data_IF_358417415122
#
_entry.id   IF_358417415122
#
_cell.length_a   1.000
_cell.length_b   1.000
_cell.length_c   1.000
_cell.angle_alpha   90.00
_cell.angle_beta   90.00
_cell.angle_gamma   90.00
#
_symmetry.space_group_name_H-M   'P 1'
#
loop_
_entity.id
_entity.type
_entity.pdbx_description
1 polymer ?
#
# COMPACT_ATOMS: atom_id res chain seq x y z
N UNK A 1 -0.17 -23.49 -6.73
CA UNK A 1 0.08 -22.15 -6.40
C UNK A 1 0.93 -22.77 -5.02
N UNK A 2 0.32 -23.52 -4.18
CA UNK A 2 0.50 -24.45 -3.16
C UNK A 2 1.72 -25.61 -3.05
N UNK A 3 1.69 -26.35 -4.31
CA UNK A 3 2.57 -27.66 -4.93
C UNK A 3 3.65 -26.59 -5.00
N UNK A 4 3.83 -25.48 -5.79
CA UNK A 4 4.85 -24.98 -6.11
C UNK A 4 5.70 -23.98 -5.36
N UNK A 5 4.89 -24.04 -3.98
CA UNK A 5 5.50 -23.31 -2.76
C UNK A 5 6.32 -24.84 -1.94
N UNK A 6 5.94 -25.80 -1.89
CA UNK A 6 6.26 -27.25 -1.58
C UNK A 6 7.31 -27.86 -2.01
N UNK A 7 7.50 -27.52 -2.93
CA UNK A 7 8.63 -28.12 -4.29
C UNK A 7 10.37 -26.73 -4.42
N UNK A 8 9.70 -25.62 -4.19
CA UNK A 8 10.66 -24.53 -3.91
C UNK A 8 10.95 -24.54 -2.22
N UNK A 9 10.54 -25.36 -1.28
CA UNK A 9 10.30 -25.65 0.24
C UNK A 9 10.57 -23.89 0.88
N UNK A 10 9.29 -23.06 0.24
CA UNK A 10 9.26 -21.68 0.57
C UNK A 10 7.65 -22.02 1.42
N UNK A 11 7.81 -21.28 3.05
CA UNK A 11 7.08 -21.59 4.02
C UNK A 11 5.85 -20.81 3.43
N UNK A 12 4.13 -20.61 3.49
CA UNK A 12 3.16 -20.36 3.08
C UNK A 12 2.44 -19.63 4.14
N UNK A 13 1.45 -18.93 4.24
CA UNK A 13 0.43 -18.51 5.18
C UNK A 13 -0.64 -19.81 5.23
N UNK A 14 -1.10 -20.31 6.17
CA UNK A 14 -1.54 -21.35 6.34
C UNK A 14 -2.97 -20.94 5.79
N UNK A 15 -3.69 -21.66 5.03
CA UNK A 15 -4.90 -21.70 4.17
C UNK A 15 -5.94 -22.92 4.07
N UNK A 16 -6.91 -22.22 3.70
CA UNK A 16 -7.97 -23.43 3.19
C UNK A 16 -8.71 -23.48 2.37
N UNK A 17 -9.90 -23.52 1.76
CA UNK A 17 -10.57 -23.60 0.62
C UNK A 17 -11.55 -23.98 1.08
N UNK A 18 -12.80 -23.07 1.05
CA UNK A 18 -13.89 -23.43 1.19
C UNK A 18 -14.77 -23.20 0.45
N UNK A 19 -16.48 -23.72 0.55
CA UNK A 19 -17.53 -23.71 -0.48
C UNK A 19 -18.73 -23.13 0.29
N UNK A 20 -19.00 -23.44 1.29
CA UNK A 20 -20.12 -22.63 1.99
C UNK A 20 -19.78 -21.78 3.39
N UNK A 21 -20.69 -21.23 4.18
CA UNK A 21 -20.41 -20.46 5.38
C UNK A 21 -20.12 -21.40 6.43
N UNK A 22 -20.45 -22.28 6.27
CA UNK A 22 -20.26 -23.50 7.94
C UNK A 22 -18.51 -23.84 8.01
N UNK A 23 -18.23 -24.09 6.22
CA UNK A 23 -16.35 -24.22 6.21
C UNK A 23 -15.99 -23.15 6.82
N UNK A 24 -16.31 -22.02 6.14
CA UNK A 24 -15.80 -20.64 6.28
C UNK A 24 -15.51 -20.40 7.61
N UNK A 25 -16.61 -20.53 8.78
CA UNK A 25 -16.49 -20.51 9.99
C UNK A 25 -15.89 -21.37 10.77
N UNK A 26 -15.33 -22.69 10.23
CA UNK A 26 -14.55 -23.93 10.94
C UNK A 26 -13.14 -23.16 10.51
N UNK A 27 -13.13 -22.95 9.19
CA UNK A 27 -11.54 -22.99 8.43
C UNK A 27 -11.19 -21.86 9.49
N UNK A 28 -11.77 -20.44 9.71
CA UNK A 28 -11.12 -19.22 10.61
C UNK A 28 -11.26 -19.67 11.96
N UNK A 29 -11.67 -20.53 12.73
CA UNK A 29 -11.76 -20.84 13.56
C UNK A 29 -10.51 -21.62 14.12
N UNK A 30 -9.91 -22.63 13.00
CA UNK A 30 -8.69 -23.13 13.01
C UNK A 30 -7.44 -22.44 12.16
N UNK A 31 -7.40 -21.46 11.73
CA UNK A 31 -6.26 -20.72 10.74
C UNK A 31 -5.95 -19.79 12.33
N UNK A 32 -7.51 -19.03 12.82
CA UNK A 32 -7.00 -18.10 13.68
C UNK A 32 -7.51 -17.06 13.22
N UNK A 33 -8.16 -15.93 13.68
CA UNK A 33 -9.00 -14.38 13.11
C UNK A 33 -7.28 -13.81 12.91
N UNK A 34 -7.05 -12.11 12.18
CA UNK A 34 -7.87 -12.38 11.25
C UNK A 34 -7.54 -12.78 10.14
N UNK A 35 -8.50 -13.27 9.33
CA UNK A 35 -8.43 -13.82 7.48
C UNK A 35 -8.51 -13.07 6.60
N UNK A 36 -8.03 -13.73 5.66
CA UNK A 36 -7.78 -12.85 3.80
C UNK A 36 -9.03 -13.75 3.27
N UNK A 37 -10.06 -13.37 3.00
CA UNK A 37 -11.06 -14.40 1.84
C UNK A 37 -10.71 -13.63 0.95
N UNK A 38 -10.59 -14.95 -0.23
CA UNK A 38 -10.32 -14.49 -1.93
C UNK A 38 -11.23 -15.18 -2.38
N UNK A 39 -12.54 -14.90 -3.43
CA UNK A 39 -12.64 -15.70 -4.59
C UNK A 39 -11.77 -16.28 -5.52
N UNK A 40 -11.96 -17.47 -5.82
CA UNK A 40 -11.28 -18.33 -6.80
C UNK A 40 -11.60 -17.62 -8.40
N UNK A 41 -10.52 -17.01 -8.81
CA UNK A 41 -10.79 -16.38 -10.23
C UNK A 41 -10.81 -15.21 -10.14
N UNK A 42 -10.03 -14.29 -9.21
CA UNK A 42 -9.97 -12.70 -8.93
C UNK A 42 -8.87 -11.95 -10.05
N UNK A 43 -9.39 -11.04 -10.18
CA UNK A 43 -8.15 -10.01 -10.80
C UNK A 43 -8.29 -8.93 -10.04
N UNK A 44 -6.67 -8.15 -9.69
CA UNK A 44 -6.38 -6.75 -8.81
C UNK A 44 -7.12 -7.02 -8.05
N UNK A 45 -7.20 -7.81 -7.28
CA UNK A 45 -7.71 -7.99 -5.93
C UNK A 45 -9.39 -7.91 -5.68
N UNK A 46 -10.38 -7.51 -6.85
CA UNK A 46 -11.93 -7.84 -6.76
C UNK A 46 -12.62 -8.79 -5.85
N UNK A 47 -13.36 -8.06 -4.91
CA UNK A 47 -14.22 -8.95 -4.03
C UNK A 47 -12.94 -9.33 -2.77
N UNK A 48 -11.71 -8.91 -2.45
CA UNK A 48 -11.05 -9.45 -1.50
C UNK A 48 -11.19 -8.74 -0.31
N UNK A 49 -11.22 -9.43 1.00
CA UNK A 49 -11.66 -9.00 2.14
C UNK A 49 -10.70 -9.57 3.41
N UNK A 50 -10.34 -8.89 3.94
CA UNK A 50 -9.47 -9.39 5.42
C UNK A 50 -10.56 -9.00 6.45
N UNK A 51 -11.17 -10.42 7.09
CA UNK A 51 -12.33 -10.59 7.87
C UNK A 51 -11.46 -10.78 9.60
N UNK A 52 -11.93 -9.75 10.58
CA UNK A 52 -11.03 -9.69 11.80
C UNK A 52 -12.37 -10.26 12.30
N UNK A 53 -13.56 -10.57 12.69
CA UNK A 53 -14.35 -10.82 13.49
C UNK A 53 -15.21 -12.52 12.68
N UNK A 54 -15.87 -13.26 13.25
CA UNK A 54 -16.29 -13.94 12.55
C UNK A 54 -17.63 -13.61 12.13
N UNK A 55 -18.31 -11.93 12.52
CA UNK A 55 -19.12 -11.82 11.94
C UNK A 55 -18.92 -10.88 10.71
N UNK A 56 -17.63 -10.49 10.36
CA UNK A 56 -16.98 -10.03 9.22
C UNK A 56 -17.02 -11.75 8.35
N UNK A 57 -16.62 -12.66 8.56
CA UNK A 57 -16.66 -13.93 7.94
C UNK A 57 -18.46 -14.20 7.21
N UNK A 58 -19.39 -13.55 8.15
CA UNK A 58 -20.92 -13.90 7.57
C UNK A 58 -21.31 -13.01 6.88
N UNK A 59 -21.27 -11.81 7.16
CA UNK A 59 -21.47 -10.76 5.99
C UNK A 59 -20.72 -10.86 4.66
N UNK A 60 -18.98 -11.23 4.86
CA UNK A 60 -18.45 -11.15 3.41
C UNK A 60 -18.81 -12.76 2.59
N UNK A 61 -18.91 -13.74 3.22
CA UNK A 61 -19.57 -14.73 2.64
C UNK A 61 -20.77 -14.65 2.41
N UNK A 62 -21.74 -13.90 2.26
CA UNK A 62 -22.96 -13.39 1.88
C UNK A 62 -22.77 -12.52 0.68
N UNK A 63 -22.08 -11.50 0.21
CA UNK A 63 -21.68 -10.54 -0.75
C UNK A 63 -20.40 -11.81 -1.62
N UNK A 64 -19.96 -12.34 -1.05
CA UNK A 64 -18.98 -13.28 -2.63
C UNK A 64 -20.76 -14.16 -2.85
N UNK A 65 -21.25 -14.83 -2.11
CA UNK A 65 -22.41 -15.54 -2.41
C UNK A 65 -23.52 -14.68 -3.66
N UNK A 66 -23.74 -13.15 -3.35
CA UNK A 66 -24.49 -12.76 -4.34
C UNK A 66 -23.68 -12.56 -5.67
N UNK A 67 -22.46 -12.24 -5.77
CA UNK A 67 -21.55 -11.95 -6.65
C UNK A 67 -20.81 -12.89 -7.79
N UNK A 68 -20.58 -13.85 -7.08
CA UNK A 68 -19.80 -15.52 -7.89
C UNK A 68 -20.39 -16.58 -7.59
N UNK A 69 -20.36 -16.85 -8.84
CA UNK A 69 -21.06 -18.55 -8.76
C UNK A 69 -20.86 -19.56 -7.73
N UNK A 70 -21.77 -20.16 -6.96
CA UNK A 70 -21.06 -21.60 -5.91
C UNK A 70 -20.34 -22.19 -6.56
N UNK A 71 -20.19 -22.30 -7.53
CA UNK A 71 -19.10 -23.64 -8.26
C UNK A 71 -17.69 -23.28 -7.72
N UNK A 72 -17.66 -22.07 -7.51
CA UNK A 72 -16.25 -21.41 -7.22
C UNK A 72 -15.82 -21.49 -5.67
N UNK A 73 -14.79 -22.02 -5.14
CA UNK A 73 -14.68 -21.98 -3.79
C UNK A 73 -14.02 -21.08 -3.54
N UNK A 74 -13.96 -19.87 -2.18
CA UNK A 74 -13.21 -19.57 -1.51
C UNK A 74 -12.49 -19.73 -0.76
N UNK A 75 -11.59 -18.97 -0.92
CA UNK A 75 -9.59 -19.26 -0.08
C UNK A 75 -9.78 -18.22 0.98
N UNK A 76 -9.18 -18.80 2.17
CA UNK A 76 -9.27 -18.07 3.17
C UNK A 76 -7.45 -18.12 3.23
N UNK A 77 -7.46 -17.24 3.75
CA UNK A 77 -5.59 -17.59 4.04
C UNK A 77 -5.68 -16.85 5.69
N UNK A 78 -4.40 -17.20 5.92
CA UNK A 78 -4.34 -16.48 7.21
C UNK A 78 -3.51 -14.92 6.72
N UNK A 79 -4.38 -13.59 7.39
CA UNK A 79 -3.46 -12.57 7.40
C UNK A 79 -2.88 -12.24 7.89
N UNK A 80 -1.78 -12.00 7.32
CA UNK A 80 -0.22 -11.84 7.97
C UNK A 80 0.04 -10.29 7.21
N UNK A 81 0.34 -9.71 8.87
CA UNK A 81 0.30 -8.36 9.03
C UNK A 81 1.29 -7.97 9.01
N UNK A 82 2.34 -7.37 8.01
CA UNK A 82 3.38 -7.10 8.51
C UNK A 82 4.23 -5.66 6.94
N UNK A 83 5.22 -5.88 6.41
CA UNK A 83 5.91 -5.06 5.45
C UNK A 83 5.64 -5.68 4.54
N UNK A 84 5.15 -5.11 3.40
CA UNK A 84 4.88 -5.74 2.19
C UNK A 84 6.11 -5.27 1.18
N UNK A 85 6.60 -6.26 0.75
CA UNK A 85 7.87 -5.93 -0.48
C UNK A 85 7.36 -6.51 -1.53
N UNK A 86 7.93 -6.21 -3.02
CA UNK A 86 8.20 -6.55 -3.98
C UNK A 86 9.33 -6.57 -4.48
N UNK A 87 9.86 -7.51 -5.84
CA UNK A 87 10.66 -8.07 -6.48
C UNK A 87 10.09 -8.22 -7.73
N UNK A 88 11.01 -7.23 -8.31
CA UNK A 88 11.04 -7.79 -10.20
C UNK A 88 12.35 -8.42 -10.71
N UNK A 89 12.27 -9.54 -10.88
CA UNK A 89 13.51 -10.10 -11.55
C UNK A 89 13.27 -10.22 -13.45
N UNK A 90 14.54 -10.25 -13.47
CA UNK A 90 15.30 -10.60 -14.96
C UNK A 90 15.26 -12.31 -15.12
N UNK A 91 14.92 -12.79 -16.10
CA UNK A 91 15.61 -14.65 -16.25
C UNK A 91 15.87 -14.96 -17.47
N UNK A 92 16.57 -15.67 -17.30
CA UNK A 92 17.41 -16.54 -18.74
C UNK A 92 17.07 -18.22 -18.68
N UNK A 93 16.43 -18.54 -18.14
CA UNK A 93 15.77 -20.06 -17.62
C UNK A 93 16.88 -20.25 -16.99
N UNK A 94 18.22 -19.89 -16.32
CA UNK A 94 18.89 -20.69 -15.79
C UNK A 94 19.49 -19.56 -14.53
N UNK A 95 19.64 -18.18 -14.84
CA UNK A 95 19.97 -17.26 -13.86
C UNK A 95 18.91 -16.26 -13.78
N UNK A 96 19.11 -15.46 -12.79
CA UNK A 96 18.34 -13.96 -12.26
C UNK A 96 18.85 -13.20 -12.45
N UNK A 97 18.74 -11.65 -12.09
CA UNK A 97 18.95 -10.14 -12.11
C UNK A 97 17.22 -9.78 -10.98
N UNK A 98 17.57 -9.10 -10.00
CA UNK A 98 17.02 -8.54 -9.22
C UNK A 98 17.35 -7.74 -9.42
N UNK A 99 16.85 -6.15 -9.81
CA UNK A 99 17.45 -4.82 -9.85
C UNK A 99 17.16 -4.05 -8.55
N UNK A 100 16.24 -4.58 -7.98
CA UNK A 100 16.27 -3.90 -6.52
C UNK A 100 14.81 -4.47 -5.74
N UNK A 101 14.97 -4.45 -4.73
CA UNK A 101 13.65 -4.90 -3.20
C UNK A 101 13.26 -3.10 -3.50
N UNK A 102 11.86 -3.79 -3.80
CA UNK A 102 11.08 -2.35 -2.79
C UNK A 102 10.40 -2.93 -1.51
N UNK A 103 10.04 -1.75 -1.11
CA UNK A 103 9.04 -1.94 0.67
C UNK A 103 8.21 -1.05 0.44
N UNK A 104 6.83 -1.18 0.90
CA UNK A 104 5.77 -0.44 0.79
C UNK A 104 5.80 0.28 2.22
N UNK A 105 5.09 1.45 1.97
CA UNK A 105 5.18 2.36 2.90
C UNK A 105 3.89 1.79 3.79
N UNK A 106 2.38 1.68 3.29
CA UNK A 106 1.61 0.81 3.70
C UNK A 106 1.89 -0.38 4.35
N UNK A 107 1.51 -0.91 5.65
CA UNK A 107 1.40 -2.51 5.83
C UNK A 107 0.01 -3.42 5.01
N UNK A 108 0.53 -4.69 4.70
CA UNK A 108 -0.37 -5.53 3.87
C UNK A 108 -1.48 -5.41 4.12
N UNK A 109 -2.56 -5.68 3.08
CA UNK A 109 -3.66 -5.48 2.52
C UNK A 109 -4.36 -4.52 2.15
N UNK A 110 -3.42 -3.37 1.70
CA UNK A 110 -3.08 -2.76 0.83
C UNK A 110 -2.97 -3.10 -0.92
N UNK A 111 -2.99 -3.01 -1.93
CA UNK A 111 -2.93 -3.49 -2.96
C UNK A 111 -1.52 -2.29 -3.59
N UNK A 112 -0.86 -3.57 -4.09
CA UNK A 112 0.84 -2.73 -4.30
C UNK A 112 0.43 -1.83 -5.21
N UNK A 113 -0.28 -1.99 -6.15
CA UNK A 113 0.05 -0.57 -6.85
C UNK A 113 -1.16 0.85 -6.59
N UNK A 114 -1.69 0.88 -5.03
CA UNK A 114 -2.18 1.69 -4.27
C UNK A 114 -0.98 2.27 -3.67
N UNK A 115 -0.23 1.21 -3.02
CA UNK A 115 0.82 1.52 -1.65
C UNK A 115 1.96 2.60 -2.05
N UNK A 116 2.27 3.66 -1.31
CA UNK A 116 3.47 4.21 -1.51
C UNK A 116 4.81 3.06 -1.64
N UNK A 117 5.68 3.29 -2.62
CA UNK A 117 6.99 2.26 -2.53
C UNK A 117 7.96 2.90 -2.37
N UNK A 118 9.13 2.36 -2.01
CA UNK A 118 10.35 2.68 -1.90
C UNK A 118 11.35 1.85 -1.80
N UNK A 119 12.39 2.51 -2.54
CA UNK A 119 13.24 1.65 -3.31
C UNK A 119 14.95 2.59 -2.70
N UNK A 120 15.86 2.26 -2.43
CA UNK A 120 16.30 1.08 -1.47
C UNK A 120 15.17 0.17 -0.49
N UNK A 121 15.12 -0.57 -0.43
CA UNK A 121 13.95 -1.12 0.80
C UNK A 121 14.94 -0.34 2.30
N UNK A 122 14.04 -0.27 2.80
CA UNK A 122 14.15 1.05 4.40
C UNK A 122 15.00 0.38 5.71
N UNK A 123 13.95 -0.53 5.93
CA UNK A 123 13.82 -1.12 7.04
C UNK A 123 14.06 -2.91 6.88
N UNK A 124 14.15 -2.95 5.87
CA UNK A 124 14.74 -4.56 6.01
C UNK A 124 15.85 -4.85 6.33
N UNK A 125 16.17 -6.37 6.84
CA UNK A 125 17.41 -6.82 7.84
C UNK A 125 18.02 -7.33 6.52
N UNK A 126 19.30 -7.52 6.75
CA UNK A 126 19.84 -8.32 5.53
C UNK A 126 19.69 -9.76 5.24
N UNK A 127 19.37 -10.38 6.32
CA UNK A 127 18.30 -12.00 6.39
C UNK A 127 17.11 -12.09 5.58
N UNK A 128 16.37 -10.94 6.07
CA UNK A 128 15.19 -10.87 5.28
C UNK A 128 15.23 -10.57 3.53
N UNK A 129 16.19 -9.47 3.01
CA UNK A 129 16.88 -9.47 1.61
C UNK A 129 17.23 -10.61 0.78
N UNK A 130 18.11 -11.14 1.64
CA UNK A 130 19.17 -12.65 1.28
C UNK A 130 18.17 -13.51 1.08
N UNK A 131 16.76 -14.07 2.01
CA UNK A 131 15.58 -14.36 2.19
C UNK A 131 14.78 -14.63 0.46
N UNK A 132 14.28 -13.12 0.37
CA UNK A 132 13.36 -12.84 -0.91
C UNK A 132 14.30 -13.28 -1.97
N UNK A 133 15.99 -12.67 -1.97
CA UNK A 133 16.94 -13.12 -3.14
C UNK A 133 16.78 -14.70 -3.24
N UNK A 134 16.77 -15.64 -2.48
CA UNK A 134 16.96 -16.88 -2.52
C UNK A 134 15.48 -17.41 -2.99
N UNK A 135 14.19 -16.74 -2.39
CA UNK A 135 13.11 -17.23 -2.92
C UNK A 135 12.77 -16.76 -4.46
N UNK A 136 12.92 -16.11 -4.79
CA UNK A 136 13.42 -15.44 -6.07
C UNK A 136 13.56 -16.26 -7.39
N UNK A 137 14.74 -16.79 -7.08
CA UNK A 137 15.48 -17.39 -7.85
C UNK A 137 15.12 -18.99 -7.75
N UNK A 138 14.67 -19.75 -6.45
CA UNK A 138 13.85 -20.72 -6.58
C UNK A 138 12.67 -20.75 -7.49
N UNK A 139 11.97 -19.69 -7.56
CA UNK A 139 10.33 -19.24 -8.42
C UNK A 139 11.29 -19.44 -9.78
N UNK A 140 12.11 -18.49 -10.18
CA UNK A 140 13.23 -18.27 -11.24
C UNK A 140 12.41 -19.97 -12.14
N UNK A 141 13.92 -20.65 -11.05
CA UNK A 141 14.44 -22.15 -11.80
C UNK A 141 12.92 -23.04 -11.57
N UNK A 142 12.28 -23.44 -11.05
CA UNK A 142 11.04 -24.13 -10.76
C UNK A 142 10.29 -23.72 -11.90
N UNK A 143 10.08 -22.40 -11.89
CA UNK A 143 9.24 -21.82 -13.29
C UNK A 143 9.67 -21.91 -14.76
N UNK A 144 10.91 -22.20 -14.69
CA UNK A 144 11.79 -22.03 -15.75
C UNK A 144 11.54 -20.97 -16.58
N UNK A 145 11.41 -19.60 -16.09
CA UNK A 145 10.97 -18.33 -16.65
C UNK A 145 12.28 -17.66 -17.63
N UNK A 146 12.07 -17.55 -18.69
CA UNK A 146 12.37 -16.72 -19.28
C UNK A 146 12.02 -15.37 -19.88
N UNK A 147 12.59 -14.26 -19.10
CA UNK A 147 11.57 -12.85 -19.08
C UNK A 147 11.60 -12.32 -17.92
N UNK A 148 10.45 -11.84 -17.52
CA UNK A 148 10.01 -11.26 -16.33
C UNK A 148 9.22 -12.26 -15.14
N UNK A 149 9.66 -12.10 -13.91
CA UNK A 149 8.57 -12.68 -12.87
C UNK A 149 8.66 -11.27 -11.90
N UNK A 150 7.52 -10.97 -11.34
CA UNK A 150 6.89 -10.20 -10.52
C UNK A 150 6.61 -11.25 -8.82
N UNK A 151 7.18 -10.78 -7.58
CA UNK A 151 7.13 -11.70 -6.68
C UNK A 151 6.71 -10.52 -5.35
N UNK A 152 5.91 -10.84 -4.76
CA UNK A 152 5.64 -10.43 -3.75
C UNK A 152 5.37 -11.24 -2.91
N UNK A 153 5.93 -9.82 -1.72
CA UNK A 153 6.15 -10.98 -0.26
C UNK A 153 5.62 -9.85 0.62
N UNK A 154 5.57 -10.70 2.82
CA UNK A 154 5.22 -10.24 3.37
C UNK A 154 6.14 -10.20 4.84
N UNK A 155 7.10 -9.19 5.09
CA UNK A 155 7.51 -9.73 6.14
C UNK A 155 6.18 -8.83 7.17
N UNK A 156 6.84 -10.30 8.73
CA UNK A 156 6.46 -10.01 9.65
C UNK A 156 7.13 -10.99 11.01
N UNK A 157 7.61 -10.15 12.02
CA UNK A 157 8.53 -11.04 12.94
C UNK A 157 9.97 -11.68 12.49
N UNK A 158 10.53 -11.30 11.62
CA UNK A 158 11.39 -11.42 10.54
C UNK A 158 11.57 -12.71 10.18
N UNK A 159 10.04 -13.45 9.20
CA UNK A 159 10.02 -13.84 8.45
C UNK A 159 9.39 -13.70 7.06
N UNK A 160 9.80 -13.87 5.90
CA UNK A 160 9.74 -13.68 4.84
C UNK A 160 8.36 -14.77 4.25
N UNK A 161 7.09 -14.61 3.87
CA UNK A 161 6.45 -14.91 3.15
C UNK A 161 5.68 -14.51 2.01
N UNK A 162 5.24 -15.55 0.97
CA UNK A 162 5.00 -15.37 -0.48
C UNK A 162 3.90 -14.82 -0.34
N UNK A 163 3.53 -14.05 -0.92
CA UNK A 163 1.69 -13.32 -1.24
C UNK A 163 1.58 -14.17 -2.49
N UNK A 164 2.54 -13.78 -4.19
CA UNK A 164 1.55 -13.98 -4.72
C UNK A 164 2.78 -14.42 -5.92
N UNK A 165 3.33 -14.62 -6.69
CA UNK A 165 4.25 -15.07 -7.96
C UNK A 165 3.55 -14.35 -8.84
N UNK A 166 4.32 -13.62 -10.02
CA UNK A 166 3.34 -13.52 -10.60
C UNK A 166 4.90 -13.26 -12.87
N UNK A 167 4.61 -14.50 -12.99
CA UNK A 167 5.77 -15.01 -14.45
C UNK A 167 5.01 -14.03 -15.59
N UNK A 168 5.17 -12.67 -15.16
CA UNK A 168 5.20 -11.77 -16.04
C UNK A 168 5.33 -10.41 -15.71
N UNK A 169 5.55 -9.54 -16.66
CA UNK A 169 6.05 -7.76 -16.16
C UNK A 169 4.87 -7.34 -14.98
N UNK A 170 5.34 -6.88 -14.49
CA UNK A 170 4.63 -5.88 -13.37
C UNK A 170 4.45 -4.38 -13.62
N UNK A 171 3.68 -3.73 -12.95
CA UNK A 171 3.59 -2.28 -13.35
C UNK A 171 4.66 -1.48 -12.80
N UNK A 172 5.79 -1.97 -11.81
CA UNK A 172 6.78 -1.48 -11.03
C UNK A 172 8.13 -1.90 -11.82
N UNK A 173 8.08 -2.29 -13.00
CA UNK A 173 8.60 -2.80 -13.66
C UNK A 173 9.59 -1.05 -14.38
N UNK A 174 8.86 -0.27 -14.69
CA UNK A 174 9.37 1.02 -15.87
C UNK A 174 9.94 1.86 -14.41
N UNK A 175 9.68 1.55 -13.37
CA UNK A 175 9.81 2.22 -12.18
C UNK A 175 11.46 2.15 -11.96
N UNK A 176 11.35 0.86 -11.32
CA UNK A 176 12.50 -0.03 -11.13
C UNK A 176 13.54 0.14 -11.87
N UNK A 177 13.09 0.17 -13.15
CA UNK A 177 14.42 0.01 -14.62
C UNK A 177 14.72 1.68 -14.65
N UNK A 178 14.28 2.66 -13.93
CA UNK A 178 14.60 4.05 -14.57
C UNK A 178 15.21 4.09 -13.12
N UNK A 179 15.43 3.64 -11.61
CA UNK A 179 15.35 4.44 -10.85
C UNK A 179 16.80 3.38 -10.61
N UNK A 180 17.11 2.45 -10.91
CA UNK A 180 18.37 1.18 -10.84
C UNK A 180 19.45 1.68 -12.13
N UNK A 181 18.79 2.28 -12.78
CA UNK A 181 19.34 2.12 -14.61
C UNK A 181 19.68 0.40 -15.02
N UNK A 182 18.35 -0.43 -14.91
CA UNK A 182 18.74 -1.48 -15.22
C UNK A 182 17.93 -2.03 -15.83
N UNK A 183 18.03 -2.21 -17.27
CA UNK A 183 16.90 -1.95 -18.28
C UNK A 183 16.04 -2.89 -18.83
N UNK A 184 15.22 -3.32 -17.86
CA UNK A 184 14.62 -4.75 -17.55
C UNK A 184 13.86 -4.82 -18.63
N UNK A 185 13.52 -4.31 -19.47
CA UNK A 185 12.48 -4.63 -20.72
C UNK A 185 12.91 -4.95 -21.96
N UNK A 186 14.67 -4.22 -21.89
CA UNK A 186 15.43 -4.54 -22.89
C UNK A 186 16.02 -6.17 -22.53
N UNK A 187 16.76 -6.28 -21.39
CA UNK A 187 17.21 -7.80 -21.27
C UNK A 187 16.31 -8.65 -20.83
N UNK A 188 14.84 -8.27 -20.64
CA UNK A 188 14.15 -9.88 -20.73
C UNK A 188 13.75 -9.89 -22.53
N UNK A 189 13.76 -8.97 -23.08
CA UNK A 189 13.43 -9.22 -24.46
C UNK A 189 14.28 -10.42 -25.11
N UNK A 190 15.79 -9.52 -24.55
CA UNK A 190 16.95 -10.81 -24.62
C UNK A 190 17.51 -12.15 -24.33
N UNK A 191 17.01 -11.97 -23.25
CA UNK A 191 16.96 -13.48 -22.45
C UNK A 191 15.83 -13.98 -23.23
N UNK A 192 14.18 -13.78 -23.75
CA UNK A 192 13.61 -14.25 -24.83
C UNK A 192 14.19 -15.04 -26.21
N UNK A 193 14.96 -14.25 -26.58
CA UNK A 193 15.68 -14.46 -27.64
C UNK A 193 17.19 -15.23 -27.27
N UNK A 194 17.32 -16.21 -26.59
CA UNK A 194 18.44 -16.69 -25.94
C UNK A 194 19.76 -15.81 -25.44
N UNK A 195 19.85 -14.85 -25.46
CA UNK A 195 20.86 -14.62 -25.08
C UNK A 195 20.98 -14.92 -23.01
N UNK A 196 21.91 -14.95 -22.63
CA UNK A 196 22.41 -15.18 -21.28
C UNK A 196 22.73 -13.63 -20.37
N UNK A 197 21.96 -13.86 -19.19
CA UNK A 197 22.27 -12.60 -18.37
C UNK A 197 24.02 -12.70 -17.92
N UNK A 198 24.64 -13.54 -17.81
CA UNK A 198 26.28 -13.12 -17.51
C UNK A 198 26.71 -12.26 -19.15
N UNK A 199 26.32 -12.17 -19.65
CA UNK A 199 26.91 -11.71 -20.90
C UNK A 199 25.87 -10.11 -21.15
N UNK A 200 25.35 -9.73 -20.36
CA UNK A 200 24.77 -8.56 -20.54
C UNK A 200 25.41 -7.75 -19.97
N UNK A 201 26.58 -7.50 -19.01
CA UNK A 201 27.23 -6.60 -18.10
C UNK A 201 26.56 -6.20 -17.01
N UNK A 202 24.83 -6.64 -16.77
CA UNK A 202 24.34 -6.31 -15.87
C UNK A 202 24.91 -7.31 -14.18
N UNK A 203 25.46 -8.11 -14.18
CA UNK A 203 25.91 -9.19 -13.26
C UNK A 203 24.38 -10.37 -13.10
N UNK A 204 24.01 -11.00 -12.30
CA UNK A 204 23.38 -12.17 -11.44
C UNK A 204 22.93 -11.59 -10.56
N UNK A 205 22.10 -12.14 -9.53
CA UNK A 205 21.73 -12.21 -8.48
C UNK A 205 20.76 -10.81 -8.60
N UNK A 206 21.03 -9.99 -6.78
CA UNK A 206 20.89 -8.55 -6.77
C UNK A 206 21.54 -7.64 -7.08
N UNK A 207 21.44 -6.44 -7.93
CA UNK A 207 22.01 -5.84 -8.31
C UNK A 207 22.20 -4.76 -7.11
N UNK A 208 23.34 -3.93 -6.98
CA UNK A 208 23.80 -3.23 -5.92
C UNK A 208 23.09 -1.89 -5.74
N UNK A 209 22.32 -1.22 -4.72
CA UNK A 209 21.54 -0.13 -4.36
C UNK A 209 21.90 1.43 -5.15
N UNK A 210 21.31 1.91 -5.87
CA UNK A 210 21.63 3.10 -6.28
C UNK A 210 21.76 4.34 -4.70
N UNK A 211 22.51 5.23 -4.80
CA UNK A 211 23.14 6.02 -3.96
C UNK A 211 21.97 7.25 -3.52
N UNK A 212 21.01 7.21 -3.61
CA UNK A 212 19.73 7.98 -3.33
C UNK A 212 18.54 7.08 -3.05
N UNK A 213 17.95 7.69 -2.47
CA UNK A 213 16.13 7.44 -2.63
C UNK A 213 15.22 7.34 -3.42
N UNK A 214 14.36 6.34 -4.18
CA UNK A 214 13.38 7.10 -5.13
C UNK A 214 11.94 6.40 -4.36
N UNK A 215 10.37 7.04 -4.24
CA UNK A 215 9.67 6.93 -4.00
C UNK A 215 8.39 6.55 -5.03
N UNK A 216 7.74 5.64 -4.98
CA UNK A 216 6.55 5.69 -5.97
C UNK A 216 5.72 6.18 -5.54
N UNK A 217 4.88 7.24 -5.78
CA UNK A 217 3.52 7.60 -5.35
C UNK A 217 2.09 7.24 -6.12
N UNK A 218 1.05 6.16 -5.57
CA UNK A 218 0.08 6.19 -6.48
C UNK A 218 -0.40 7.65 -6.56
N UNK A 219 -1.41 7.82 -7.81
CA UNK A 219 -2.13 8.79 -8.47
C UNK A 219 -3.72 7.99 -8.63
N UNK A 220 -5.15 8.59 -7.87
CA UNK A 220 -6.56 8.33 -8.41
C UNK A 220 -6.88 9.21 -8.86
N UNK A 221 -7.68 8.83 -9.76
CA UNK A 221 -8.76 9.87 -10.50
C UNK A 221 -9.90 9.48 -9.59
N UNK A 222 -10.15 9.67 -8.55
CA UNK A 222 -11.19 9.82 -7.30
C UNK A 222 -12.18 10.31 -8.14
N UNK A 223 -11.97 11.88 -8.75
CA UNK A 223 -13.02 13.38 -9.24
C UNK A 223 -13.84 12.55 -10.33
N UNK A 224 -13.27 11.70 -11.13
CA UNK A 224 -14.15 11.28 -12.32
C UNK A 224 -14.73 10.12 -11.73
N UNK A 225 -13.91 9.33 -11.08
CA UNK A 225 -15.18 7.59 -10.86
C UNK A 225 -16.18 8.08 -9.37
N UNK A 226 -17.23 8.32 -9.97
CA UNK A 226 -18.39 8.57 -9.07
C UNK A 226 -18.65 7.02 -8.87
N UNK A 227 -19.13 7.18 -7.43
CA UNK A 227 -19.40 5.93 -6.72
C UNK A 227 -18.48 4.56 -6.11
N UNK A 228 -16.94 5.45 -6.07
CA UNK A 228 -15.96 4.62 -5.55
C UNK A 228 -15.67 5.05 -4.75
N UNK A 229 -15.36 4.32 -3.33
CA UNK A 229 -15.00 4.09 -2.17
C UNK A 229 -13.88 4.67 -1.98
N UNK A 230 -12.90 5.69 -1.67
CA UNK A 230 -11.60 6.20 -1.85
C UNK A 230 -10.67 5.32 -0.87
N UNK A 231 -11.19 4.10 -0.07
CA UNK A 231 -10.67 3.92 1.23
C UNK A 231 -9.54 3.01 0.67
N UNK A 232 -8.50 2.61 0.99
CA UNK A 232 -7.67 1.59 0.48
C UNK A 232 -7.82 0.11 0.94
N UNK A 233 -7.38 -0.84 0.47
CA UNK A 233 -7.50 -2.52 0.57
C UNK A 233 -6.96 -3.29 -0.76
N UNK A 234 -7.23 -4.58 -0.35
CA UNK A 234 -6.88 -5.10 -1.61
C UNK A 234 -6.92 -5.11 -2.77
N UNK A 235 -8.21 -4.32 -3.36
CA UNK A 235 -8.81 -4.26 -4.92
C UNK A 235 -8.26 -2.82 -5.62
N UNK A 236 -7.18 -2.57 -6.20
CA UNK A 236 -7.03 -1.42 -6.81
C UNK A 236 -7.58 -0.39 -7.55
N UNK A 237 -6.65 0.74 -7.14
CA UNK A 237 -7.91 2.01 -7.64
C UNK A 237 -7.41 2.84 -8.38
N UNK A 238 -5.96 2.86 -7.86
CA UNK A 238 -4.59 4.04 -8.75
C UNK A 238 -5.12 3.82 -10.25
N UNK A 239 -4.99 4.92 -10.82
CA UNK A 239 -4.81 4.97 -12.37
C UNK A 239 -3.61 5.98 -13.26
N UNK A 240 -2.74 5.94 -12.14
CA UNK A 240 -1.16 6.23 -12.59
C UNK A 240 -0.12 6.31 -11.24
N UNK A 241 1.00 6.54 -11.60
CA UNK A 241 2.17 6.38 -10.62
C UNK A 241 3.21 7.92 -10.82
N UNK A 242 3.32 8.84 -9.85
CA UNK A 242 4.68 9.78 -9.81
C UNK A 242 6.24 9.12 -8.98
N UNK A 243 6.85 9.49 -9.73
CA UNK A 243 8.44 9.23 -9.15
C UNK A 243 8.99 10.50 -8.45
N UNK A 244 9.67 10.29 -6.60
CA UNK A 244 9.96 11.36 -6.00
C UNK A 244 11.74 10.55 -6.02
N UNK A 245 12.68 11.40 -6.52
CA UNK A 245 13.77 11.40 -6.22
C UNK A 245 15.06 12.08 -5.24
N UNK A 246 15.19 11.25 -4.43
CA UNK A 246 15.91 12.40 -3.29
C UNK A 246 17.05 11.45 -2.77
N UNK A 247 18.04 12.41 -1.61
CA UNK A 247 19.15 12.05 -1.16
C UNK A 247 18.79 11.05 0.32
N UNK A 248 17.41 11.19 0.91
CA UNK A 248 16.89 10.60 1.90
C UNK A 248 15.05 9.95 1.34
N UNK A 249 14.43 9.41 2.30
CA UNK A 249 12.90 9.31 2.22
C UNK A 249 12.21 10.12 2.11
N UNK A 250 12.71 11.38 3.10
CA UNK A 250 11.52 12.29 3.38
C UNK A 250 11.24 13.39 2.27
N UNK A 251 12.47 13.60 1.45
CA UNK A 251 12.73 14.16 0.68
C UNK A 251 12.16 13.78 -0.79
N UNK A 252 12.26 12.46 -1.08
CA UNK A 252 12.01 11.28 -1.95
C UNK A 252 10.47 11.43 -1.80
N UNK A 253 9.44 11.22 -0.80
CA UNK A 253 8.36 10.94 -0.24
C UNK A 253 7.58 12.44 -0.33
N UNK A 254 8.17 13.48 -0.41
CA UNK A 254 7.41 15.22 -0.57
C UNK A 254 7.43 15.44 -1.94
N UNK A 255 8.51 15.28 -2.76
CA UNK A 255 8.15 15.08 -4.09
C UNK A 255 7.45 14.42 -5.12
N UNK A 256 7.56 12.84 -4.41
CA UNK A 256 6.33 12.20 -4.84
C UNK A 256 5.17 12.68 -4.81
N UNK A 257 5.18 13.36 -3.33
CA UNK A 257 3.51 13.66 -3.06
C UNK A 257 3.05 14.64 -3.54
N UNK A 258 3.63 15.65 -4.21
CA UNK A 258 3.78 17.26 -4.76
C UNK A 258 3.40 16.69 -6.27
N UNK A 259 4.00 15.46 -6.68
CA UNK A 259 3.60 14.90 -7.94
C UNK A 259 2.54 14.33 -8.12
N UNK A 260 1.89 14.03 -7.39
CA UNK A 260 0.64 13.05 -6.93
C UNK A 260 -0.87 14.11 -6.49
N UNK A 261 -0.02 15.45 -6.77
CA UNK A 261 -0.94 16.53 -6.46
C UNK A 261 -1.31 16.85 -5.04
N UNK A 262 -0.85 16.59 -3.96
CA UNK A 262 -0.98 16.85 -2.70
C UNK A 262 -0.32 17.86 -2.57
N UNK A 263 -0.57 19.34 -1.86
CA UNK A 263 -0.56 20.39 -1.53
C UNK A 263 0.53 20.91 -0.38
N UNK A 264 1.21 21.12 -0.14
CA UNK A 264 1.99 21.34 1.43
C UNK A 264 1.95 22.93 1.37
N UNK A 265 0.85 23.11 2.64
CA UNK A 265 0.76 24.80 2.99
C UNK A 265 1.20 25.11 4.47
N UNK A 266 2.24 25.92 4.83
CA UNK A 266 2.22 26.49 6.17
C UNK A 266 0.91 26.36 6.96
N UNK A 267 0.49 25.74 7.97
CA UNK A 267 -0.88 26.08 8.71
C UNK A 267 -1.05 27.74 8.65
N UNK A 268 -2.13 27.90 8.45
CA UNK A 268 -2.72 29.56 8.90
C UNK A 268 -3.44 29.51 10.41
N UNK A 269 -3.93 30.36 11.01
CA UNK A 269 -4.69 31.00 11.80
C UNK A 269 -6.01 29.64 12.14
N UNK A 270 -6.62 29.35 11.26
CA UNK A 270 -7.55 28.91 10.78
C UNK A 270 -7.63 27.20 9.93
N UNK A 271 -6.38 27.19 9.92
CA UNK A 271 -6.21 25.91 9.14
C UNK A 271 -6.60 24.64 10.16
N UNK A 272 -7.01 23.63 9.48
CA UNK A 272 -7.50 22.80 10.33
C UNK A 272 -7.49 21.08 9.81
N UNK A 273 -7.52 19.84 10.60
CA UNK A 273 -7.45 18.53 10.30
C UNK A 273 -8.72 17.78 10.51
N UNK A 274 -9.71 17.10 9.97
CA UNK A 274 -10.49 16.17 10.59
C UNK A 274 -10.32 14.89 10.98
N UNK A 275 -10.15 13.89 11.68
CA UNK A 275 -10.19 12.98 12.42
C UNK A 275 -11.58 11.80 12.59
N UNK A 276 -11.48 10.92 11.67
CA UNK A 276 -12.41 9.94 11.77
C UNK A 276 -12.04 8.24 11.67
N UNK A 277 -11.62 8.12 13.06
CA UNK A 277 -10.58 6.77 12.95
C UNK A 277 -11.25 5.63 14.11
N UNK A 278 -10.93 4.63 13.19
CA UNK A 278 -11.74 3.62 13.65
C UNK A 278 -11.04 2.80 14.70
N UNK A 279 -11.99 2.74 15.62
CA UNK A 279 -10.80 2.14 17.28
C UNK A 279 -9.63 1.16 17.24
N UNK A 280 -9.33 0.64 16.55
CA UNK A 280 -8.33 -0.35 16.82
C UNK A 280 -7.21 0.80 15.69
N UNK A 281 -7.16 1.51 15.61
CA UNK A 281 -6.18 2.36 14.74
C UNK A 281 -6.01 3.56 15.94
N UNK A 282 -6.75 4.25 16.44
CA UNK A 282 -6.91 5.37 17.28
C UNK A 282 -5.57 5.23 18.24
N UNK A 283 -4.60 4.38 18.81
CA UNK A 283 -3.65 4.12 19.35
C UNK A 283 -2.48 4.98 18.64
N UNK A 284 -2.10 4.43 17.56
CA UNK A 284 -1.39 5.22 16.45
C UNK A 284 -1.81 6.82 16.02
N UNK A 285 -2.70 6.95 15.92
CA UNK A 285 -3.05 8.37 15.95
C UNK A 285 -2.81 9.52 16.60
N UNK A 286 -2.68 8.82 17.85
CA UNK A 286 -2.04 10.07 18.90
C UNK A 286 -1.25 11.00 18.90
N UNK A 287 -0.03 9.95 18.03
CA UNK A 287 1.32 10.93 18.03
C UNK A 287 1.28 11.56 16.41
N UNK A 288 0.76 11.27 15.58
CA UNK A 288 -0.11 11.80 14.21
C UNK A 288 -0.81 13.08 14.65
N UNK A 289 -1.69 12.92 15.42
CA UNK A 289 -2.36 14.04 15.97
C UNK A 289 -1.57 15.47 16.40
N UNK A 290 -0.71 14.88 17.54
CA UNK A 290 0.33 15.62 18.37
C UNK A 290 0.85 16.02 17.25
N UNK A 291 1.27 16.00 16.60
CA UNK A 291 2.55 16.60 15.58
C UNK A 291 1.47 17.78 15.01
N UNK A 292 0.84 17.36 14.13
CA UNK A 292 -0.21 18.04 13.84
C UNK A 292 -0.75 19.38 14.60
N UNK A 293 -0.77 19.04 15.31
CA UNK A 293 -1.16 20.09 16.65
C UNK A 293 -0.01 21.01 16.79
N UNK A 294 1.11 20.51 16.87
CA UNK A 294 2.10 21.10 16.80
C UNK A 294 2.55 22.11 16.08
N UNK A 295 2.49 21.71 15.14
CA UNK A 295 2.47 22.63 13.81
C UNK A 295 1.64 23.75 13.63
N UNK A 296 0.67 24.12 14.63
CA UNK A 296 -0.64 24.67 14.59
C UNK A 296 -1.80 24.55 13.53
N UNK A 297 -1.87 23.61 13.74
CA UNK A 297 -3.33 22.77 13.24
C UNK A 297 -4.55 22.97 14.07
N UNK A 298 -5.61 23.58 14.02
CA UNK A 298 -6.78 22.67 14.69
C UNK A 298 -7.09 21.79 14.39
N UNK A 299 -7.54 20.23 15.39
CA UNK A 299 -8.00 19.35 15.51
C UNK A 299 -9.36 19.31 15.58
N UNK A 300 -10.05 19.05 14.15
CA UNK A 300 -11.53 18.23 14.99
C UNK A 300 -11.59 16.72 14.74
N UNK A 301 -12.94 16.37 15.37
CA UNK A 301 -13.05 14.74 15.16
C UNK A 301 -14.71 14.32 15.43
N UNK A 302 -14.80 12.92 14.85
CA UNK A 302 -16.52 12.39 15.39
C UNK A 302 -15.87 12.60 17.16
N UNK A 303 -17.24 12.32 17.94
CA UNK A 303 -17.19 12.06 19.50
C UNK A 303 -16.48 10.88 19.87
N UNK A 304 -16.61 9.90 19.57
CA UNK A 304 -15.40 8.52 19.87
C UNK A 304 -13.81 9.06 19.46
N UNK A 305 -13.62 9.63 18.19
CA UNK A 305 -12.10 10.05 18.05
C UNK A 305 -11.70 11.36 18.68
N UNK A 306 -12.62 12.16 19.28
CA UNK A 306 -12.46 13.54 19.78
C UNK A 306 -12.13 13.17 21.00
N UNK A 307 -13.17 12.18 21.99
CA UNK A 307 -12.53 11.52 23.21
C UNK A 307 -11.17 10.74 23.23
N UNK A 308 -11.31 10.34 22.49
CA UNK A 308 -9.90 9.16 22.63
C UNK A 308 -8.50 10.55 22.34
N UNK A 309 -8.39 11.37 21.77
CA UNK A 309 -8.00 12.45 21.72
C UNK A 309 -7.30 12.92 22.79
N UNK A 310 -8.28 13.55 23.12
CA UNK A 310 -8.61 14.47 24.56
C UNK A 310 -8.34 13.64 25.72
N UNK A 311 -8.67 12.54 25.88
CA UNK A 311 -8.00 11.48 26.71
C UNK A 311 -6.65 11.50 27.12
N UNK A 312 -6.23 11.57 25.72
CA UNK A 312 -4.39 11.26 25.51
C UNK A 312 -3.84 12.52 25.41
N UNK A 313 -4.41 13.63 25.91
CA UNK A 313 -3.73 15.52 26.28
C UNK A 313 -3.29 15.60 24.87
N UNK A 314 -4.23 15.16 23.94
CA UNK A 314 -4.49 16.12 22.33
C UNK A 314 -5.67 16.54 22.22
N UNK A 315 -5.56 18.07 22.37
CA UNK A 315 -7.18 18.88 21.80
C UNK A 315 -7.65 18.97 20.51
N UNK A 316 -8.40 18.20 20.75
CA UNK A 316 -9.35 18.11 20.20
C UNK A 316 -10.98 18.49 19.63
N UNK A 317 -11.32 19.09 19.21
CA UNK A 317 -12.57 19.70 18.96
C UNK A 317 -13.68 18.48 18.31
N UNK A 318 -14.90 18.46 19.32
CA UNK A 318 -15.95 17.60 18.61
C UNK A 318 -16.59 18.37 17.30
N UNK A 319 -16.75 17.45 16.48
CA UNK A 319 -17.74 17.95 15.45
C UNK A 319 -18.64 17.00 15.07
N UNK A 320 -20.11 17.48 14.73
CA UNK A 320 -21.50 16.80 14.66
C UNK A 320 -21.23 15.30 13.08
N UNK A 321 -21.54 14.16 13.48
CA UNK A 321 -21.30 13.79 12.05
C UNK A 321 -22.12 14.45 11.07
N UNK A 322 -22.05 13.22 9.78
CA UNK A 322 -22.61 13.88 8.58
C UNK A 322 -24.54 14.10 8.72
N UNK A 323 -24.88 12.86 9.20
CA UNK A 323 -26.32 13.12 9.62
C UNK A 323 -27.14 14.08 10.39
N UNK A 324 -25.73 14.64 11.09
CA UNK A 324 -26.33 15.26 12.87
C UNK A 324 -26.94 16.92 12.31
N UNK A 325 -27.26 17.74 12.79
CA UNK A 325 -27.48 18.93 12.71
C UNK A 325 -26.83 20.18 12.05
N UNK A 326 -26.38 20.54 11.56
CA UNK A 326 -25.78 22.18 11.43
C UNK A 326 -25.50 23.02 12.80
N UNK A 327 -24.42 23.24 12.84
CA UNK A 327 -22.95 22.66 12.28
C UNK A 327 -22.61 21.58 12.45
N UNK A 328 -22.19 20.81 11.12
CA UNK A 328 -21.33 19.31 11.41
C UNK A 328 -20.51 19.36 10.54
N UNK A 329 -20.26 18.24 10.26
CA UNK A 329 -18.96 17.84 9.19
C UNK A 329 -18.68 18.34 8.16
N UNK A 330 -19.78 18.31 7.43
CA UNK A 330 -19.84 19.08 6.18
C UNK A 330 -19.90 20.57 6.08
N UNK A 331 -20.26 21.33 7.01
CA UNK A 331 -20.40 22.72 6.72
C UNK A 331 -18.98 22.83 6.87
N UNK A 332 -18.17 22.19 7.86
CA UNK A 332 -16.86 22.40 8.11
C UNK A 332 -15.65 22.03 6.83
N UNK A 333 -16.02 21.40 5.93
CA UNK A 333 -15.95 20.56 4.67
C UNK A 333 -15.77 22.15 3.74
N UNK A 334 -16.70 22.31 3.69
CA UNK A 334 -17.07 23.28 2.76
C UNK A 334 -16.57 25.13 3.49
N UNK A 335 -16.11 25.09 4.59
CA UNK A 335 -15.71 26.02 5.31
C UNK A 335 -14.16 26.80 4.09
N UNK A 336 -13.70 25.64 3.71
CA UNK A 336 -12.54 25.94 2.91
C UNK A 336 -11.23 26.04 3.71
N UNK A 337 -11.44 25.65 5.33
CA UNK A 337 -10.31 25.80 6.31
C UNK A 337 -9.89 24.27 6.25
N UNK A 338 -10.32 23.27 6.17
CA UNK A 338 -10.10 21.94 6.30
C UNK A 338 -8.31 21.98 5.16
N UNK A 339 -7.75 21.48 5.97
CA UNK A 339 -6.25 21.24 4.58
C UNK A 339 -6.14 19.74 4.70
N UNK A 340 -6.57 18.79 5.88
CA UNK A 340 -6.41 17.51 5.48
C UNK A 340 -7.46 16.45 6.77
N UNK A 341 -8.31 15.19 5.60
CA UNK A 341 -8.84 14.48 6.41
C UNK A 341 -8.28 13.45 6.40
N UNK A 342 -8.16 12.44 7.58
CA UNK A 342 -7.89 11.05 7.94
C UNK A 342 -9.13 10.13 8.54
N UNK A 343 -9.11 9.13 7.52
CA UNK A 343 -10.48 8.62 8.07
C UNK A 343 -10.40 6.72 7.49
N UNK A 344 -10.38 6.40 8.59
CA UNK A 344 -9.50 4.71 8.82
C UNK A 344 -11.24 4.10 9.17
N UNK A 345 -12.03 4.11 7.92
CA UNK A 345 -13.28 4.20 8.76
C UNK A 345 -13.26 2.30 8.94
N UNK A 346 -14.12 1.74 10.10
CA UNK A 346 -14.09 0.20 10.21
C UNK A 346 -15.37 0.07 8.81
N UNK A 347 -15.30 -0.90 8.45
CA UNK A 347 -15.98 -1.80 8.20
C UNK A 347 -17.46 -1.35 6.94
N UNK A 348 -17.05 -2.18 5.90
CA UNK A 348 -18.47 -2.61 4.67
C UNK A 348 -18.63 -1.15 3.80
N UNK A 349 -18.76 -1.81 2.78
CA UNK A 349 -18.91 -0.68 1.24
C UNK A 349 -20.44 -0.11 1.55
N UNK A 350 -21.05 0.06 1.78
CA UNK A 350 -22.52 0.45 1.97
C UNK A 350 -21.71 2.17 1.58
N UNK A 351 -22.04 2.92 0.36
CA UNK A 351 -22.16 3.69 0.27
C UNK A 351 -22.83 4.89 1.44
N UNK A 352 -23.90 4.36 1.82
CA UNK A 352 -25.00 5.08 2.90
C UNK A 352 -23.91 5.49 3.88
N UNK A 353 -23.09 4.45 4.35
CA UNK A 353 -22.28 5.47 5.62
C UNK A 353 -21.73 6.59 5.77
N UNK A 354 -21.82 7.58 6.68
CA UNK A 354 -21.09 8.79 6.86
C UNK A 354 -19.41 8.76 6.74
N UNK A 355 -18.84 7.92 7.12
CA UNK A 355 -17.45 7.65 6.27
C UNK A 355 -17.61 7.44 5.50
N UNK A 356 -18.05 6.68 4.48
CA UNK A 356 -17.78 6.64 2.98
C UNK A 356 -18.23 8.13 2.19
N UNK A 357 -19.79 8.78 2.40
CA UNK A 357 -20.03 9.86 2.35
C UNK A 357 -18.93 11.04 2.67
N UNK A 358 -18.81 10.89 3.75
CA UNK A 358 -17.11 11.93 3.95
C UNK A 358 -15.98 12.15 3.21
N UNK A 359 -15.32 10.84 2.85
CA UNK A 359 -14.25 10.80 1.79
C UNK A 359 -14.65 10.72 0.65
N UNK A 360 -15.88 10.94 0.40
CA UNK A 360 -16.43 11.37 -1.13
C UNK A 360 -16.43 12.95 -1.22
N UNK A 361 -16.68 13.34 -0.20
CA UNK A 361 -17.37 15.23 -0.08
C UNK A 361 -15.72 15.35 0.08
N UNK A 362 -15.16 15.05 0.75
CA UNK A 362 -13.45 15.59 0.84
C UNK A 362 -13.16 15.23 -1.07
N UNK A 363 -13.10 14.33 -1.65
CA UNK A 363 -12.81 14.31 -2.84
C UNK A 363 -13.55 15.47 -3.80
N UNK A 364 -14.47 15.46 -3.96
CA UNK A 364 -15.46 16.52 -4.01
C UNK A 364 -15.09 18.32 -4.33
N UNK A 365 -14.48 18.34 -2.81
CA UNK A 365 -13.62 19.94 -2.41
C UNK A 365 -12.01 19.48 -2.99
N UNK A 366 -11.87 18.47 -3.64
CA UNK A 366 -10.05 18.26 -3.54
C UNK A 366 -8.88 18.61 -1.92
N UNK A 367 -9.58 18.04 -1.05
CA UNK A 367 -9.51 17.99 0.30
C UNK A 367 -8.78 16.75 0.35
N UNK A 368 -7.04 16.52 0.13
CA UNK A 368 -6.78 15.44 0.81
C UNK A 368 -7.05 14.19 1.65
N UNK A 369 -8.09 13.17 1.57
CA UNK A 369 -8.35 12.52 2.67
C UNK A 369 -7.77 11.40 2.47
N UNK A 370 -7.07 10.92 4.02
CA UNK A 370 -5.94 9.91 4.36
C UNK A 370 -6.59 8.83 4.77
N UNK A 371 -6.60 7.62 4.24
CA UNK A 371 -7.30 6.20 4.95
C UNK A 371 -6.07 5.32 5.56
N UNK A 372 -5.12 5.61 5.27
CA UNK A 372 -4.34 4.42 6.24
C UNK A 372 -3.28 5.10 6.89
N UNK A 373 -2.92 4.87 8.59
CA UNK A 373 -2.22 5.29 9.09
C UNK A 373 -0.99 5.42 8.70
N UNK A 374 0.16 4.09 8.38
CA UNK A 374 1.38 4.50 7.69
C UNK A 374 1.51 5.74 6.75
N UNK A 375 0.40 5.86 5.59
CA UNK A 375 0.29 7.00 4.88
C UNK A 375 0.10 8.53 5.53
N UNK A 376 -0.69 8.38 6.70
CA UNK A 376 -0.66 9.88 7.27
C UNK A 376 0.36 9.35 8.27
N UNK A 377 1.49 8.84 8.80
CA UNK A 377 2.15 9.08 9.36
C UNK A 377 3.99 9.23 8.68
N UNK A 378 3.67 9.04 7.04
CA UNK A 378 4.52 8.96 6.72
C UNK A 378 4.31 10.87 5.94
N UNK A 379 3.05 11.48 5.47
CA UNK A 379 2.63 12.66 5.36
C UNK A 379 2.88 13.36 6.20
N UNK A 380 2.36 13.07 7.74
CA UNK A 380 2.81 14.43 8.92
C UNK A 380 4.39 14.47 9.07
N UNK A 381 5.30 13.22 8.78
CA UNK A 381 6.43 13.35 8.93
C UNK A 381 7.00 14.39 7.77
N UNK A 382 6.84 14.40 6.31
CA UNK A 382 6.71 15.01 5.39
C UNK A 382 6.53 16.53 5.76
N UNK A 383 5.32 17.35 6.32
CA UNK A 383 4.86 18.37 6.70
C UNK A 383 6.00 18.62 7.73
N UNK A 384 6.67 18.22 8.73
CA UNK A 384 7.87 18.66 9.58
C UNK A 384 8.73 18.82 8.78
N UNK A 385 8.78 18.82 7.44
CA UNK A 385 10.28 19.21 6.95
C UNK A 385 10.14 20.69 6.85
N UNK A 386 11.92 20.85 6.98
CA UNK A 386 12.29 21.91 6.57
C UNK A 386 11.97 22.33 4.95
N UNK A 387 12.18 21.39 4.35
CA UNK A 387 12.00 21.83 2.87
C UNK A 387 10.66 22.10 2.60
N UNK A 388 10.59 22.85 1.19
CA UNK A 388 9.56 23.10 0.58
C UNK A 388 10.13 23.45 -1.13
N UNK A 389 9.00 23.26 -1.98
CA UNK A 389 9.41 23.32 -2.90
C UNK A 389 10.79 24.14 -3.33
N UNK A 390 10.74 25.52 -2.93
CA UNK A 390 11.96 26.15 -3.29
C UNK A 390 13.56 25.83 -2.72
N UNK A 391 13.45 25.07 -1.68
CA UNK A 391 14.60 24.83 -1.15
C UNK A 391 14.99 23.13 -1.18
N UNK A 392 14.00 22.53 -2.00
CA UNK A 392 14.22 21.19 -1.80
C UNK A 392 15.25 20.82 -2.82
N UNK A 393 16.75 19.55 -2.37
CA UNK A 393 17.58 19.49 -3.53
C UNK A 393 16.65 18.78 -4.84
N UNK A 394 17.17 19.34 -5.76
CA UNK A 394 16.78 18.51 -7.16
C UNK A 394 17.84 17.36 -7.58
N UNK A 395 17.22 16.34 -8.48
CA UNK A 395 18.34 15.58 -9.17
C UNK A 395 17.78 15.35 -10.58
N UNK A 396 19.14 15.27 -11.01
CA UNK A 396 19.18 15.35 -12.54
C UNK A 396 18.70 13.98 -13.21
N UNK A 397 17.67 13.49 -13.45
CA UNK A 397 17.36 12.11 -13.90
C UNK A 397 18.01 11.99 -14.84
N UNK A 398 18.48 12.70 -15.99
CA UNK A 398 18.90 12.36 -17.38
C UNK A 398 20.37 11.74 -16.81
N UNK A 399 21.07 12.59 -15.80
CA UNK A 399 22.49 11.86 -15.58
C UNK A 399 22.43 11.03 -14.61
N UNK A 400 21.53 10.50 -13.48
CA UNK A 400 21.71 9.48 -12.93
C UNK A 400 22.89 8.24 -13.25
N UNK A 401 22.60 7.64 -14.40
CA UNK A 401 23.62 6.51 -14.77
C UNK A 401 24.51 7.36 -15.49
N UNK A 402 25.01 8.14 -15.70
CA UNK A 402 26.25 8.23 -16.11
C UNK A 402 27.57 8.87 -15.22
N UNK A 403 27.40 8.94 -14.08
CA UNK A 403 28.32 8.74 -12.86
C UNK A 403 29.19 7.34 -12.93
N UNK A 404 29.67 7.25 -14.05
CA UNK A 404 31.59 6.04 -13.87
C UNK A 404 31.40 6.61 -12.46
#
# INVERSE_FOLDING_TARGET
FDELLERCKIPRAPGRTVFNLDEALAAADEIGLPVLMRPSYVLGGQNMIVAYTKADVIEYMGVITEHVDMDHPVLLDKYIMGTECEVDAICDGENFLIPGIMEQVERTGVHSGDSICVYPAQHLTQAEIDTMVDYTGRFARELHVTGLVNVQYAVSNGKVYVIEVNPRSSRTVPYISKVTGVPMVDLAVRCCLGEKLVDMGYGTGLHPNAPYVAVKVPVFSFEKLHGVDTQFGPEMKSTGEVLGIAPNFHDALLKGLIGAGYTFKTPGPASCCIFTVKDSDKPEFVDIAWKLKSMGYKLYGTSGTCAWLNKHMVPCNEVRPMSGESPNIVDLLQSGLVDYVFSTSAKGRDPKRDSVRLRRKAVELSIPCITAVDTANALVNCLRSDHSLENIPLVDIATLYHRK
#
